data_IF_500553174740
#
_entry.id   IF_500553174740
#
_cell.length_a   1.000
_cell.length_b   1.000
_cell.length_c   1.000
_cell.angle_alpha   90.00
_cell.angle_beta   90.00
_cell.angle_gamma   90.00
#
_symmetry.space_group_name_H-M   'P 1'
#
loop_
_entity.id
_entity.type
_entity.pdbx_description
1 polymer ?
#
# COMPACT_ATOMS: atom_id res chain seq x y z
N UNK A 1 -4.34 -5.94 -5.74
CA UNK A 1 -4.04 -6.01 -7.07
C UNK A 1 -2.61 -5.98 -6.98
N UNK A 2 -2.01 -7.03 -7.92
CA UNK A 2 -0.35 -6.89 -8.15
C UNK A 2 -0.05 -4.92 -8.89
N UNK A 3 0.54 -4.22 -8.07
CA UNK A 3 1.41 -3.25 -8.91
C UNK A 3 2.17 -3.57 -9.75
N UNK A 4 2.47 -2.60 -10.59
CA UNK A 4 3.28 -3.06 -11.27
C UNK A 4 4.37 -1.63 -10.89
N UNK A 5 5.62 -2.43 -10.29
CA UNK A 5 7.11 -1.15 -10.31
C UNK A 5 6.94 -0.29 -8.96
N UNK A 6 6.15 -0.79 -8.16
CA UNK A 6 5.87 0.38 -7.19
C UNK A 6 6.54 0.04 -5.62
N UNK A 7 7.16 1.03 -5.66
CA UNK A 7 8.71 1.06 -4.42
C UNK A 7 8.22 0.93 -3.02
N UNK A 8 7.22 0.90 -2.50
CA UNK A 8 6.92 0.31 -1.44
C UNK A 8 6.69 -1.01 -1.39
N UNK A 9 5.69 -1.58 -2.31
CA UNK A 9 5.63 -3.16 -1.89
C UNK A 9 4.51 -3.64 -3.40
N UNK A 10 4.78 -4.52 -3.40
CA UNK A 10 4.58 -5.32 -4.65
C UNK A 10 2.40 -5.59 -4.84
N UNK A 11 1.90 -5.27 -3.44
CA UNK A 11 0.66 -5.65 -3.49
C UNK A 11 -0.27 -4.51 -2.91
N UNK A 12 -1.31 -4.19 -3.27
CA UNK A 12 -1.81 -2.96 -2.88
C UNK A 12 -3.80 -3.61 -2.13
N UNK A 13 -4.13 -3.41 -1.54
CA UNK A 13 -4.90 -3.74 -0.66
C UNK A 13 -6.00 -2.40 -0.86
N UNK A 14 -7.60 -2.39 -1.42
CA UNK A 14 -7.69 -1.25 -1.79
C UNK A 14 -9.19 -1.43 -0.64
N UNK A 15 -9.08 -0.04 0.59
CA UNK A 15 -10.74 -0.62 1.37
C UNK A 15 -11.00 0.87 1.17
N UNK A 16 -11.96 1.68 0.64
CA UNK A 16 -12.44 2.52 0.99
C UNK A 16 -11.47 3.61 0.59
N UNK A 17 -11.50 4.37 1.29
CA UNK A 17 -10.29 5.45 1.14
C UNK A 17 -9.19 5.13 1.42
N UNK A 18 -9.06 4.14 1.82
CA UNK A 18 -7.46 3.54 2.55
C UNK A 18 -7.13 2.25 1.43
N UNK A 19 -5.32 3.17 1.10
CA UNK A 19 -4.47 2.31 0.56
C UNK A 19 -3.49 1.54 1.35
N UNK A 20 -3.53 -0.53 1.35
CA UNK A 20 -2.37 -0.58 2.14
C UNK A 20 -2.05 -1.32 1.27
N UNK A 21 -0.54 -1.42 1.28
CA UNK A 21 0.69 -1.56 0.31
C UNK A 21 1.69 -3.06 1.70
N UNK A 22 1.22 -3.98 1.18
CA UNK A 22 1.54 -4.98 1.96
C UNK A 22 2.60 -6.08 1.18
N UNK A 23 3.35 -6.84 1.52
CA UNK A 23 4.25 -8.15 1.15
C UNK A 23 3.92 -9.60 1.75
N UNK A 24 4.01 -10.56 1.17
CA UNK A 24 3.49 -11.76 1.30
C UNK A 24 4.62 -12.50 1.49
N UNK A 25 4.93 -13.19 2.81
CA UNK A 25 6.04 -13.97 2.82
C UNK A 25 5.21 -15.63 2.79
N UNK A 26 5.19 -16.08 2.03
CA UNK A 26 4.44 -17.39 1.51
C UNK A 26 4.70 -18.53 2.34
N UNK A 27 6.57 -18.53 3.14
CA UNK A 27 7.19 -19.58 3.36
C UNK A 27 6.59 -19.47 4.71
N UNK A 28 6.87 -18.43 5.48
CA UNK A 28 6.17 -17.94 6.87
C UNK A 28 4.91 -17.57 7.31
N UNK A 29 3.73 -17.89 6.41
CA UNK A 29 2.52 -17.58 6.02
C UNK A 29 2.22 -15.84 6.92
N UNK A 30 2.87 -15.31 6.33
CA UNK A 30 3.23 -13.83 7.22
C UNK A 30 2.56 -12.71 6.24
N UNK A 31 1.78 -11.82 6.75
CA UNK A 31 1.67 -10.69 5.93
C UNK A 31 2.02 -9.04 6.46
N UNK A 32 2.87 -9.00 5.70
CA UNK A 32 3.32 -7.43 6.42
C UNK A 32 2.77 -6.25 5.79
N UNK A 33 2.52 -5.30 6.18
CA UNK A 33 1.69 -4.17 5.94
C UNK A 33 3.07 -3.47 6.11
N UNK A 34 3.66 -2.88 4.65
CA UNK A 34 4.43 -1.55 4.86
C UNK A 34 3.90 -0.14 4.77
N UNK A 35 2.93 -0.03 4.06
CA UNK A 35 2.72 1.19 4.59
C UNK A 35 1.07 1.23 4.35
N UNK A 36 0.58 2.34 5.10
CA UNK A 36 -1.12 2.43 4.89
C UNK A 36 -1.33 4.14 4.89
N UNK A 37 -2.02 4.16 3.47
CA UNK A 37 -2.23 5.58 2.99
C UNK A 37 -3.65 5.89 2.94
N UNK A 38 -3.79 7.29 3.54
CA UNK A 38 -5.59 7.81 3.18
C UNK A 38 -5.22 8.06 1.68
N UNK A 39 -6.36 8.13 1.03
CA UNK A 39 -6.56 8.43 -0.08
C UNK A 39 -7.63 9.64 -0.45
N UNK A 40 -7.36 10.71 -0.68
CA UNK A 40 -8.56 11.52 -0.59
C UNK A 40 -8.74 12.37 -2.45
N UNK A 41 -9.95 12.35 -3.27
CA UNK A 41 -9.76 12.42 -4.52
C UNK A 41 -8.40 11.74 -4.95
N UNK A 42 -7.24 12.90 -5.69
CA UNK A 42 -6.34 12.20 -6.70
C UNK A 42 -4.72 12.24 -5.44
N UNK A 43 -5.02 12.68 -4.34
CA UNK A 43 -4.02 12.77 -3.41
C UNK A 43 -3.83 11.57 -2.75
N UNK A 44 -2.59 10.81 -2.25
CA UNK A 44 -2.30 9.49 -1.14
C UNK A 44 -1.75 10.02 -0.25
N UNK A 45 -2.13 10.03 1.38
CA UNK A 45 -1.06 10.40 2.16
C UNK A 45 -0.67 9.57 2.59
N UNK A 46 0.63 9.37 3.30
CA UNK A 46 1.28 8.16 4.30
C UNK A 46 1.52 9.14 5.15
N UNK A 47 1.56 8.37 6.60
CA UNK A 47 2.00 9.15 7.93
C UNK A 47 1.96 11.12 7.53
N UNK A 48 0.47 11.36 6.38
CA UNK A 48 0.46 12.84 6.89
C UNK A 48 1.09 13.26 5.68
N UNK A 49 2.28 12.96 4.62
CA UNK A 49 2.89 13.33 3.87
C UNK A 49 2.36 12.38 2.43
N UNK A 50 2.08 13.60 1.58
CA UNK A 50 1.82 13.61 -0.04
C UNK A 50 2.89 12.87 -0.42
N UNK A 51 2.32 11.54 -1.12
CA UNK A 51 3.50 10.08 -1.87
C UNK A 51 2.47 10.28 -2.96
N UNK A 52 3.56 10.28 -4.30
CA UNK A 52 3.53 9.93 -5.50
C UNK A 52 4.00 8.71 -6.10
N UNK A 53 3.36 7.60 -6.57
CA UNK A 53 3.17 6.39 -6.70
C UNK A 53 3.06 6.02 -8.32
#
# INVERSE_FOLDING_TARGET
KIMRQNPLAPWELRAGQYRVFYEVDEVSQKVVIVAVGHKEHNVLRIRGEEVKL
#
